data_IF_843350031571
#
_entry.id   IF_843350031571
#
_cell.length_a   1.000
_cell.length_b   1.000
_cell.length_c   1.000
_cell.angle_alpha   90.00
_cell.angle_beta   90.00
_cell.angle_gamma   90.00
#
_symmetry.space_group_name_H-M   'P 1'
#
loop_
_entity.id
_entity.type
_entity.pdbx_description
1 polymer ?
#
# COMPACT_ATOMS: atom_id res chain seq x y z
N UNK A 1 15.43 -3.78 15.24
CA UNK A 1 14.75 -2.76 14.45
C UNK A 1 16.65 -1.80 14.24
N UNK A 2 16.93 -1.61 13.13
CA UNK A 2 18.06 -0.42 12.87
C UNK A 2 17.33 0.90 13.16
N UNK A 3 18.16 1.89 13.61
CA UNK A 3 18.43 2.88 13.91
C UNK A 3 16.93 3.60 12.66
N UNK A 4 17.17 3.06 11.61
CA UNK A 4 16.55 3.19 10.48
C UNK A 4 14.79 3.41 10.50
N UNK A 5 14.36 1.88 11.10
CA UNK A 5 13.10 1.77 11.45
C UNK A 5 12.04 2.16 12.16
N UNK A 6 11.33 3.01 11.97
CA UNK A 6 10.43 3.45 13.27
C UNK A 6 9.07 2.21 13.80
N UNK A 7 8.43 1.65 12.23
CA UNK A 7 7.73 0.96 12.21
C UNK A 7 7.62 -0.15 11.32
N UNK A 8 7.22 -1.42 11.59
CA UNK A 8 6.81 -2.69 10.73
C UNK A 8 5.31 -3.06 11.41
N UNK A 9 5.27 -4.03 9.97
CA UNK A 9 3.92 -4.30 9.80
C UNK A 9 3.90 -5.22 8.63
N UNK A 10 2.66 -6.03 8.52
CA UNK A 10 2.21 -7.08 7.07
C UNK A 10 1.38 -5.62 6.15
N UNK A 11 2.05 -6.07 4.74
CA UNK A 11 0.82 -5.16 3.57
C UNK A 11 0.59 -5.85 2.88
N UNK A 12 -0.70 -6.22 2.22
CA UNK A 12 -0.86 -6.96 1.04
C UNK A 12 -0.85 -6.53 -0.26
N UNK A 13 -0.89 -7.13 -1.33
CA UNK A 13 -0.86 -6.68 -3.09
C UNK A 13 -1.97 -7.26 -3.45
N UNK A 14 -2.01 -6.22 -4.75
CA UNK A 14 -2.82 -6.78 -5.35
C UNK A 14 -3.53 -7.95 -6.18
N UNK A 15 -4.42 -8.86 -6.50
CA UNK A 15 -4.85 -10.33 -6.54
C UNK A 15 -4.88 -10.24 -7.81
N UNK A 16 -4.65 -9.21 -8.67
CA UNK A 16 -4.21 -9.06 -10.56
C UNK A 16 -4.95 -10.09 -11.07
N UNK A 17 -6.53 -9.68 -10.34
CA UNK A 17 -7.92 -10.88 -11.49
C UNK A 17 -7.26 -11.97 -11.31
N UNK A 18 -6.62 -13.06 -10.23
CA UNK A 18 -6.29 -14.23 -10.31
C UNK A 18 -6.75 -14.50 -8.77
N UNK A 19 -7.21 -16.00 -8.86
CA UNK A 19 -7.74 -16.50 -7.22
C UNK A 19 -6.71 -17.45 -6.61
N UNK A 20 -5.34 -17.51 -7.60
CA UNK A 20 -4.38 -18.89 -7.35
C UNK A 20 -2.88 -18.31 -7.59
N UNK A 21 -1.99 -18.62 -6.49
CA UNK A 21 -0.54 -18.46 -6.46
C UNK A 21 -0.02 -17.28 -5.43
N UNK A 22 1.09 -18.09 -4.79
CA UNK A 22 1.73 -17.12 -3.93
C UNK A 22 2.33 -16.29 -4.17
N UNK A 23 2.62 -16.07 -5.51
CA UNK A 23 3.92 -15.20 -6.03
C UNK A 23 2.92 -14.12 -6.53
N UNK A 24 3.66 -12.73 -6.07
CA UNK A 24 3.03 -11.76 -6.38
C UNK A 24 3.40 -11.18 -7.77
N UNK A 25 2.05 -10.83 -7.93
CA UNK A 25 2.20 -10.24 -9.77
C UNK A 25 2.26 -8.28 -9.73
N UNK A 26 2.71 -7.92 -10.71
CA UNK A 26 2.48 -6.43 -10.51
C UNK A 26 2.35 -5.90 -12.39
N UNK A 27 1.41 -4.89 -12.13
CA UNK A 27 1.30 -4.43 -13.47
C UNK A 27 1.11 -2.56 -13.29
N UNK A 28 0.58 -2.26 -14.02
CA UNK A 28 0.45 -0.62 -14.18
C UNK A 28 -1.13 -0.14 -15.20
N UNK A 29 -1.62 -1.48 -15.37
CA UNK A 29 -2.47 -1.20 -16.32
C UNK A 29 -4.01 -0.92 -15.79
N UNK A 30 -4.62 -0.21 -15.92
CA UNK A 30 -5.90 0.15 -15.65
C UNK A 30 -6.98 -0.76 -15.58
N UNK A 31 -7.73 -0.64 -14.28
CA UNK A 31 -8.80 -1.93 -14.12
C UNK A 31 -7.86 -3.56 -14.07
N UNK A 32 -6.27 -3.39 -13.48
CA UNK A 32 -5.54 -4.52 -13.55
C UNK A 32 -5.93 -5.47 -12.47
N UNK A 33 -6.21 -4.50 -11.47
CA UNK A 33 -5.84 -5.17 -9.62
C UNK A 33 -4.78 -5.55 -9.20
N UNK A 34 -3.59 -4.82 -9.93
CA UNK A 34 -2.41 -5.49 -9.46
C UNK A 34 -1.60 -4.67 -8.81
N UNK A 35 -1.18 -4.77 -7.95
CA UNK A 35 -0.17 -3.62 -7.16
C UNK A 35 0.81 -2.95 -8.28
N UNK A 36 1.38 -2.11 -8.14
CA UNK A 36 2.81 -1.62 -9.28
C UNK A 36 3.95 -1.35 -8.28
N UNK A 37 4.79 -1.77 -9.22
CA UNK A 37 6.14 -1.22 -8.51
C UNK A 37 6.88 0.18 -8.83
N UNK A 38 7.69 0.40 -8.35
CA UNK A 38 8.19 1.73 -7.93
C UNK A 38 7.78 2.49 -7.11
N UNK A 39 8.18 4.20 -7.06
CA UNK A 39 8.73 5.17 -6.08
C UNK A 39 7.10 5.84 -6.69
N UNK A 40 6.26 6.34 -5.18
CA UNK A 40 5.79 6.89 -5.29
C UNK A 40 5.17 8.14 -3.79
N UNK A 41 4.81 9.21 -4.47
CA UNK A 41 4.76 10.14 -3.02
C UNK A 41 3.32 10.30 -2.20
N UNK A 42 3.20 10.16 -1.51
CA UNK A 42 1.91 10.46 -0.57
C UNK A 42 1.48 12.04 -0.70
N UNK A 43 0.09 11.95 -0.97
CA UNK A 43 -0.88 12.70 -1.37
C UNK A 43 -1.63 13.13 -0.14
N UNK A 44 -2.73 13.81 -0.67
CA UNK A 44 -3.74 13.65 0.60
C UNK A 44 -4.26 12.93 0.98
N UNK A 45 -4.83 13.14 2.24
CA UNK A 45 -5.16 12.42 3.29
C UNK A 45 -6.92 12.73 3.33
N UNK A 46 -8.03 11.46 3.17
CA UNK A 46 -9.38 11.61 3.08
C UNK A 46 -9.70 10.64 4.00
N UNK A 47 -10.68 10.16 3.67
CA UNK A 47 -11.63 9.42 4.65
C UNK A 47 -12.49 8.59 3.56
N UNK A 48 -12.16 7.25 2.96
CA UNK A 48 -12.83 6.38 2.23
C UNK A 48 -13.59 5.20 2.85
N UNK A 49 -13.68 4.15 2.25
CA UNK A 49 -14.96 3.33 2.48
C UNK A 49 -14.03 2.34 3.64
N UNK A 50 -13.18 2.26 3.89
CA UNK A 50 -12.90 1.72 4.93
C UNK A 50 -11.56 2.25 5.76
N UNK A 51 -12.26 3.69 5.82
CA UNK A 51 -11.65 4.98 7.21
C UNK A 51 -10.35 5.71 6.14
N UNK A 52 -9.32 6.37 7.30
CA UNK A 52 -8.17 6.90 6.23
C UNK A 52 -7.52 6.50 5.42
N UNK A 53 -7.60 7.52 4.50
CA UNK A 53 -6.43 6.45 3.36
C UNK A 53 -5.49 8.06 2.78
N UNK A 54 -4.92 7.86 2.39
CA UNK A 54 -3.82 8.81 1.28
C UNK A 54 -3.86 8.05 0.24
N UNK A 55 -3.62 9.52 -1.00
CA UNK A 55 -3.66 9.26 -2.27
C UNK A 55 -2.36 8.81 -2.78
N UNK A 56 -1.85 8.23 -3.10
CA UNK A 56 -0.83 7.78 -3.76
C UNK A 56 -0.40 8.55 -5.23
N UNK A 57 0.83 8.81 -5.62
CA UNK A 57 1.10 9.21 -6.96
C UNK A 57 2.64 8.33 -7.29
N UNK A 58 2.40 8.26 -8.32
CA UNK A 58 3.40 7.40 -9.25
C UNK A 58 4.47 7.94 -9.28
N UNK A 59 5.86 8.01 -9.03
CA UNK A 59 6.69 8.85 -9.56
C UNK A 59 7.68 7.53 -10.42
N UNK A 60 7.57 6.72 -11.03
CA UNK A 60 7.54 5.79 -11.91
C UNK A 60 7.18 5.87 -13.25
N UNK A 61 7.77 4.86 -14.39
CA UNK A 61 6.75 4.78 -15.26
C UNK A 61 5.89 3.28 -15.50
N UNK A 62 6.81 1.88 -14.32
CA UNK A 62 6.19 1.06 -13.79
C UNK A 62 4.89 1.35 -12.80
N UNK A 63 4.37 2.75 -12.15
CA UNK A 63 3.71 3.12 -11.46
C UNK A 63 2.81 4.61 -11.77
N UNK A 64 3.03 5.10 -13.07
CA UNK A 64 2.47 6.53 -13.60
C UNK A 64 1.01 6.31 -13.46
N UNK A 65 0.35 5.38 -13.43
CA UNK A 65 -1.28 4.78 -13.91
C UNK A 65 -1.91 5.22 -12.25
N UNK A 66 -1.20 4.93 -11.08
CA UNK A 66 -1.45 4.96 -10.01
C UNK A 66 -2.90 5.84 -9.27
N UNK A 67 -2.17 7.02 -9.62
CA UNK A 67 -3.60 8.13 -9.11
C UNK A 67 -4.59 8.07 -9.98
N UNK A 68 -4.94 7.43 -11.50
CA UNK A 68 -6.11 7.21 -12.44
C UNK A 68 -6.80 5.85 -11.83
N UNK A 69 -5.87 5.16 -11.23
CA UNK A 69 -6.22 3.84 -10.84
C UNK A 69 -6.70 3.92 -9.24
N UNK A 70 -6.77 4.91 -8.92
CA UNK A 70 -6.91 5.08 -7.31
C UNK A 70 -6.88 4.49 -6.79
N UNK A 71 -5.14 3.83 -6.42
CA UNK A 71 -3.96 3.53 -5.67
C UNK A 71 -4.18 4.61 -4.37
N UNK A 72 -4.45 4.26 -3.27
CA UNK A 72 -4.24 4.50 -2.00
C UNK A 72 -3.23 3.78 -1.21
N UNK A 73 -3.14 4.17 -0.39
CA UNK A 73 -2.29 3.85 1.20
C UNK A 73 -3.34 3.70 1.93
N UNK A 74 -4.35 2.32 2.39
CA UNK A 74 -5.30 2.40 3.25
C UNK A 74 -5.06 1.20 4.24
N UNK A 75 -6.04 1.04 5.33
CA UNK A 75 -6.17 0.40 6.12
C UNK A 75 -7.28 -0.88 5.67
N UNK A 76 -7.29 -2.30 6.33
CA UNK A 76 -8.49 -3.02 6.70
C UNK A 76 -8.17 -4.22 7.32
N UNK A 77 -9.10 -4.63 8.14
CA UNK A 77 -9.20 -5.97 8.82
C UNK A 77 -8.91 -7.11 8.90
N UNK A 78 -8.49 -7.30 7.83
CA UNK A 78 -8.62 -8.47 7.35
C UNK A 78 -6.93 -8.60 7.33
N UNK A 79 -6.20 -7.43 7.49
CA UNK A 79 -4.15 -7.22 7.65
C UNK A 79 -4.22 -8.08 8.90
N UNK A 80 -3.90 -8.52 9.58
CA UNK A 80 -3.41 -8.91 10.83
C UNK A 80 -2.04 -8.02 11.40
N UNK A 81 -2.15 -7.85 12.51
CA UNK A 81 -0.86 -6.98 13.13
C UNK A 81 0.95 -7.91 13.19
N UNK A 82 0.36 -8.94 13.37
CA UNK A 82 1.43 -9.78 13.43
C UNK A 82 1.50 -11.08 12.45
N UNK A 83 2.92 -10.85 11.75
CA UNK A 83 3.16 -12.42 10.59
C UNK A 83 2.23 -13.53 10.94
N UNK A 84 1.43 -14.12 9.75
CA UNK A 84 0.79 -15.38 9.55
C UNK A 84 1.89 -16.62 8.61
N UNK A 85 1.26 -17.93 8.96
CA UNK A 85 2.22 -18.88 8.62
C UNK A 85 1.41 -18.65 7.24
N UNK A 86 -0.06 -18.94 6.86
CA UNK A 86 -1.31 -18.45 6.06
C UNK A 86 -1.41 -17.60 5.50
N UNK A 87 -1.48 -17.71 3.74
CA UNK A 87 -1.88 -16.54 3.41
C UNK A 87 -3.13 -15.20 3.78
N UNK A 88 -2.45 -14.45 4.15
CA UNK A 88 -3.53 -12.96 4.22
C UNK A 88 -4.61 -12.57 3.01
N UNK A 89 -5.12 -12.11 3.20
CA UNK A 89 -5.73 -11.72 2.32
C UNK A 89 -5.75 -10.48 1.11
N UNK A 90 -6.18 -10.61 -0.05
CA UNK A 90 -5.40 -9.80 -1.22
C UNK A 90 -6.41 -8.61 -1.61
N UNK A 91 -5.79 -7.20 -2.14
CA UNK A 91 -6.17 -6.30 -2.25
C UNK A 91 -6.66 -5.94 -3.46
N UNK A 92 -7.53 -5.31 -4.17
CA UNK A 92 -7.35 -4.42 -5.76
C UNK A 92 -6.10 -4.02 -6.13
N UNK A 93 -4.96 -3.91 -5.62
CA UNK A 93 -3.56 -3.34 -5.88
C UNK A 93 -3.36 -2.13 -5.08
N UNK A 94 -4.42 -1.46 -4.25
CA UNK A 94 -3.56 -0.39 -3.38
C UNK A 94 -2.87 -1.51 -2.00
N UNK A 95 -1.76 -0.46 -1.43
CA UNK A 95 -1.07 -1.51 -0.15
C UNK A 95 -1.75 -1.45 0.81
N UNK A 96 -2.07 -2.13 1.49
CA UNK A 96 -3.25 -2.42 2.62
C UNK A 96 -2.69 -2.79 3.97
N UNK A 97 -2.77 -1.83 5.01
CA UNK A 97 -1.86 -2.56 5.88
C UNK A 97 -3.16 -2.72 7.09
N UNK A 98 -2.52 -3.01 8.38
CA UNK A 98 -3.76 -3.29 9.40
C UNK A 98 -4.21 -1.86 9.63
N UNK A 99 -5.71 -1.77 10.15
CA UNK A 99 -6.14 -0.15 11.07
C UNK A 99 -5.12 0.29 12.10
N UNK A 100 -4.06 -0.85 13.22
CA UNK A 100 -3.06 -0.45 13.48
C UNK A 100 -1.89 0.50 13.38
N UNK A 101 -1.61 -0.46 12.03
CA UNK A 101 -0.20 0.25 11.45
C UNK A 101 -0.69 1.18 11.18
N UNK A 102 -1.69 1.46 10.09
CA UNK A 102 -2.14 2.63 9.43
C UNK A 102 -2.10 4.07 11.01
N UNK A 103 -2.71 3.70 11.99
CA UNK A 103 -2.59 4.39 12.88
C UNK A 103 -1.44 4.75 13.26
N UNK A 104 -0.52 4.05 13.39
CA UNK A 104 0.71 4.92 14.18
C UNK A 104 1.50 5.61 12.72
N UNK A 105 1.15 4.86 11.96
CA UNK A 105 2.38 5.66 10.38
C UNK A 105 1.31 6.87 9.82
N UNK A 106 0.44 7.10 10.10
CA UNK A 106 0.08 8.16 10.14
C UNK A 106 -0.03 9.76 10.67
N UNK A 107 1.31 9.20 11.95
CA UNK A 107 1.05 10.57 12.70
C UNK A 107 2.68 10.69 12.33
N UNK A 108 3.43 9.90 11.72
CA UNK A 108 4.06 10.52 10.52
C UNK A 108 4.15 11.13 9.46
N UNK A 109 3.09 10.90 8.63
CA UNK A 109 2.96 11.14 7.32
C UNK A 109 2.03 12.73 7.68
N UNK A 110 1.30 12.64 8.83
CA UNK A 110 0.65 13.96 8.87
C UNK A 110 1.38 15.09 9.76
N UNK A 111 2.34 14.45 10.25
CA UNK A 111 3.22 15.42 10.79
C UNK A 111 4.74 16.12 9.78
N UNK A 112 4.68 14.98 8.75
CA UNK A 112 5.77 15.28 7.71
C UNK A 112 5.78 16.83 7.31
N UNK A 113 6.66 18.07 7.12
CA UNK A 113 6.47 19.00 6.44
C UNK A 113 7.43 18.99 5.18
N UNK A 114 7.96 17.44 5.12
CA UNK A 114 8.45 17.29 3.51
C UNK A 114 7.27 16.10 2.98
N UNK A 115 7.40 16.32 1.68
CA UNK A 115 7.29 15.20 1.01
C UNK A 115 7.65 13.82 1.18
N UNK A 116 6.33 13.00 1.39
CA UNK A 116 6.87 11.13 1.78
C UNK A 116 6.83 10.63 0.62
N UNK A 117 7.99 9.81 0.64
CA UNK A 117 7.94 8.81 -0.34
C UNK A 117 7.51 7.44 -0.02
N UNK A 118 7.35 6.56 -0.59
CA UNK A 118 6.56 5.08 -0.29
C UNK A 118 7.27 4.17 -1.61
N UNK A 119 8.26 3.41 -1.54
CA UNK A 119 8.61 2.60 -2.27
C UNK A 119 7.90 0.79 -2.48
N UNK A 120 7.78 0.37 -3.02
CA UNK A 120 7.37 -0.36 -3.26
C UNK A 120 7.92 -1.52 -4.35
N UNK A 121 8.77 -2.46 -3.97
CA UNK A 121 9.75 -3.20 -4.49
C UNK A 121 9.37 -5.06 -4.64
N UNK A 122 9.76 -5.47 -5.37
CA UNK A 122 9.83 -7.00 -4.89
C UNK A 122 11.21 -7.41 -4.96
N UNK A 123 11.28 -7.95 -3.70
CA UNK A 123 12.55 -8.78 -2.80
C UNK A 123 13.33 -10.62 -3.30
#
# INVERSE_FOLDING_TARGET
MTNDTLLKGLVTHGHCKRSEGRIARFSNEIGSNCSSLGRYSIGQKYNGSFGIAYKMHGLDNTNRNAFERFIVLHSHSCIPDNEQEDDICESEGCPTVSPRTLAQLSKHLDASLLPVLVWIYAS
#
